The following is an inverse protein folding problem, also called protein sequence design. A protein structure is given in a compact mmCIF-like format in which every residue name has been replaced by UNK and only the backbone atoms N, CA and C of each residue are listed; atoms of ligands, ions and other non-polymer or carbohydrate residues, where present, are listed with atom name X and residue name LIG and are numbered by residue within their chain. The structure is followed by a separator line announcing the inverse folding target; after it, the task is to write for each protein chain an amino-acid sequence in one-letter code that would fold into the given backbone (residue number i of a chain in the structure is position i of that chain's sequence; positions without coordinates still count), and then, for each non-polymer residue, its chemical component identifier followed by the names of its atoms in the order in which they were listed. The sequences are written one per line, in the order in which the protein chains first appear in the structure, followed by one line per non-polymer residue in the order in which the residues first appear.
data_IF_571749129702
#
_entry.id   IF_571749129702
#
_cell.length_a   1.000
_cell.length_b   1.000
_cell.length_c   1.000
_cell.angle_alpha   90.00
_cell.angle_beta   90.00
_cell.angle_gamma   90.00
#
_symmetry.space_group_name_H-M   'P 1'
#
loop_
_entity.id
_entity.type
_entity.pdbx_description
1 polymer ?
#
# COMPACT_ATOMS: atom_id res chain seq x y z
N UNK A 1 -4.83 -41.50 -12.22
CA UNK A 1 -4.78 -40.23 -12.84
C UNK A 1 -3.90 -39.20 -12.11
N UNK A 2 -3.03 -39.04 -11.70
CA UNK A 2 -2.39 -37.36 -10.90
C UNK A 2 -2.88 -36.59 -11.65
N UNK A 3 -3.86 -35.62 -11.68
CA UNK A 3 -3.88 -34.02 -12.46
C UNK A 3 -2.61 -33.10 -11.73
N UNK A 4 -1.93 -33.00 -12.82
CA UNK A 4 -0.97 -32.39 -12.50
C UNK A 4 -1.65 -30.66 -12.59
N UNK A 5 -1.15 -30.52 -10.80
CA UNK A 5 -1.55 -29.04 -10.64
C UNK A 5 -0.90 -28.26 -11.13
N UNK A 6 -1.06 -27.42 -12.06
CA UNK A 6 -0.80 -26.39 -13.05
C UNK A 6 -0.63 -25.29 -11.92
N UNK A 7 0.33 -25.10 -11.76
CA UNK A 7 1.34 -24.26 -10.73
C UNK A 7 1.03 -23.16 -11.39
N UNK A 8 0.12 -21.80 -10.27
CA UNK A 8 -0.50 -21.02 -11.14
C UNK A 8 0.80 -19.45 -11.11
N UNK A 9 0.85 -18.85 -12.03
CA UNK A 9 2.39 -18.48 -12.43
C UNK A 9 1.52 -16.85 -11.75
N UNK A 10 2.40 -16.49 -10.77
CA UNK A 10 2.60 -15.17 -10.31
C UNK A 10 3.75 -14.81 -10.36
N UNK A 11 3.39 -12.97 -11.08
CA UNK A 11 4.25 -11.91 -11.06
C UNK A 11 3.89 -10.39 -10.49
N UNK A 12 5.26 -9.79 -10.48
CA UNK A 12 4.45 -8.65 -10.63
C UNK A 12 5.76 -7.71 -10.96
N UNK A 13 4.70 -6.28 -11.54
CA UNK A 13 4.98 -5.09 -12.37
C UNK A 13 5.47 -4.15 -11.71
N UNK A 14 6.39 -2.89 -11.60
CA UNK A 14 6.50 -1.56 -11.01
C UNK A 14 6.40 -1.17 -12.56
N UNK A 15 5.18 -0.20 -12.62
CA UNK A 15 5.34 0.93 -13.88
C UNK A 15 5.13 1.94 -12.74
N UNK A 16 6.06 3.15 -13.97
CA UNK A 16 6.16 4.67 -13.09
C UNK A 16 4.74 5.04 -13.85
N UNK A 17 4.19 6.43 -13.27
CA UNK A 17 2.69 6.77 -13.74
C UNK A 17 3.92 7.55 -14.74
N UNK A 18 2.66 7.94 -15.68
CA UNK A 18 2.61 8.29 -16.88
C UNK A 18 3.70 7.68 -17.96
N UNK A 19 4.30 6.95 -17.47
CA UNK A 19 5.18 6.04 -18.82
C UNK A 19 3.83 5.23 -19.52
N UNK A 20 4.67 4.67 -20.81
CA UNK A 20 3.90 4.20 -22.06
C UNK A 20 3.27 2.50 -21.00
N UNK A 21 3.84 2.35 -20.20
CA UNK A 21 3.22 0.76 -20.04
C UNK A 21 2.35 0.77 -19.08
N UNK A 22 2.62 2.14 -18.48
CA UNK A 22 1.22 2.36 -17.13
C UNK A 22 0.03 2.95 -18.56
N UNK A 23 -0.19 3.55 -18.86
CA UNK A 23 -1.13 3.83 -20.19
C UNK A 23 -1.67 2.56 -20.84
N UNK A 24 -0.63 2.13 -21.16
CA UNK A 24 -1.27 0.29 -21.88
C UNK A 24 -2.11 -0.25 -20.82
N UNK A 25 -1.74 -0.22 -19.53
CA UNK A 25 -2.73 -1.18 -18.40
C UNK A 25 -3.85 0.20 -17.62
N UNK A 26 -3.66 1.16 -18.02
CA UNK A 26 -4.94 2.43 -17.25
C UNK A 26 -6.35 1.72 -17.28
N UNK A 27 -6.67 1.38 -18.32
CA UNK A 27 -8.34 0.94 -18.42
C UNK A 27 -8.07 -0.36 -17.48
N UNK A 28 -7.69 -1.38 -17.86
CA UNK A 28 -7.64 -2.45 -16.82
C UNK A 28 -6.94 -2.04 -15.36
N UNK A 29 -6.26 -1.34 -14.81
CA UNK A 29 -6.64 -1.05 -13.50
C UNK A 29 -7.88 -0.09 -12.94
N UNK A 30 -8.11 0.40 -13.81
CA UNK A 30 -9.50 1.42 -13.35
C UNK A 30 -11.08 0.50 -13.47
N UNK A 31 -10.49 -0.42 -14.12
CA UNK A 31 -11.70 -1.90 -13.94
C UNK A 31 -11.57 -2.06 -12.70
N UNK A 32 -10.49 -2.59 -12.27
CA UNK A 32 -10.23 -3.69 -10.91
C UNK A 32 -10.59 -3.02 -10.08
N UNK A 33 -10.23 -1.38 -9.82
CA UNK A 33 -10.43 -0.29 -8.92
C UNK A 33 -11.70 -0.03 -8.78
N UNK A 34 -13.09 0.03 -9.82
CA UNK A 34 -14.20 0.34 -9.80
C UNK A 34 -14.82 -1.55 -9.21
N UNK A 35 -14.27 -2.31 -9.55
CA UNK A 35 -14.64 -3.63 -9.06
C UNK A 35 -14.27 -3.79 -7.39
N UNK A 36 -13.39 -2.93 -7.16
CA UNK A 36 -13.05 -3.20 -5.78
C UNK A 36 -13.96 -2.43 -4.60
N UNK A 37 -13.78 -0.79 -5.12
CA UNK A 37 -14.48 -0.20 -4.47
C UNK A 37 -16.69 -0.33 -4.48
N UNK A 38 -16.88 -0.83 -5.58
CA UNK A 38 -18.32 -1.18 -5.56
C UNK A 38 -18.50 -2.39 -5.04
N UNK A 39 -17.72 -3.41 -4.39
CA UNK A 39 -17.82 -4.74 -4.04
C UNK A 39 -16.93 -4.68 -2.09
N UNK A 40 -16.40 -4.18 -2.14
CA UNK A 40 -15.43 -3.99 -0.67
C UNK A 40 -16.32 -2.24 0.13
N UNK A 41 -16.42 -1.25 -0.49
CA UNK A 41 -16.57 0.00 -0.05
C UNK A 41 -18.17 -0.20 -0.29
N UNK A 42 -18.70 -0.04 -1.29
CA UNK A 42 -20.17 0.32 -1.54
C UNK A 42 -20.45 1.22 -2.20
N UNK A 43 -19.44 1.55 -2.63
CA UNK A 43 -19.66 2.69 -4.05
C UNK A 43 -20.45 2.61 -5.00
N UNK A 44 -21.34 3.32 -5.67
CA UNK A 44 -22.08 3.39 -6.75
C UNK A 44 -20.98 3.49 -7.97
N UNK A 45 -21.66 2.57 -8.80
CA UNK A 45 -20.75 2.69 -10.35
C UNK A 45 -20.45 3.97 -10.69
N UNK A 46 -21.50 5.20 -10.49
CA UNK A 46 -21.21 6.49 -11.03
C UNK A 46 -20.31 7.34 -9.84
N UNK A 47 -20.07 6.85 -9.26
CA UNK A 47 -18.30 7.43 -8.08
C UNK A 47 -17.41 6.58 -8.28
N UNK A 48 -17.09 5.84 -9.47
CA UNK A 48 -16.05 5.21 -9.79
C UNK A 48 -15.17 5.63 -10.92
N UNK A 49 -15.41 6.77 -11.49
CA UNK A 49 -15.06 7.66 -12.79
C UNK A 49 -13.42 7.34 -13.35
N UNK A 50 -13.05 7.03 -14.31
CA UNK A 50 -11.76 7.11 -14.66
C UNK A 50 -11.12 8.25 -14.57
N UNK A 51 -12.02 9.72 -14.19
CA UNK A 51 -11.16 10.86 -13.59
C UNK A 51 -11.17 10.97 -12.25
N UNK A 52 -12.00 10.03 -11.45
CA UNK A 52 -11.96 10.26 -9.96
C UNK A 52 -10.30 9.05 -9.61
N UNK A 53 -10.15 7.85 -10.61
CA UNK A 53 -9.61 7.44 -10.26
C UNK A 53 -7.71 8.30 -11.09
N UNK A 54 -8.20 8.79 -11.74
CA UNK A 54 -6.58 9.43 -12.04
C UNK A 54 -6.23 10.61 -10.80
N UNK A 55 -7.49 11.53 -10.62
CA UNK A 55 -7.51 12.71 -9.20
C UNK A 55 -6.77 11.76 -8.51
N UNK A 56 -7.24 10.56 -7.84
CA UNK A 56 -6.94 9.91 -6.95
C UNK A 56 -5.47 9.28 -6.76
N UNK A 57 -5.64 8.57 -7.85
CA UNK A 57 -4.22 7.58 -7.57
C UNK A 57 -3.42 7.67 -8.72
N UNK A 58 -3.64 8.32 -9.59
CA UNK A 58 -2.92 8.94 -10.88
C UNK A 58 -2.01 10.30 -11.38
N UNK A 59 -1.97 10.61 -10.72
CA UNK A 59 -1.23 12.24 -10.62
C UNK A 59 0.30 12.16 -9.98
N UNK A 60 1.15 12.22 -10.40
CA UNK A 60 2.76 12.67 -9.85
C UNK A 60 2.75 14.06 -9.16
N UNK A 61 2.73 14.32 -7.83
CA UNK A 61 3.21 15.80 -7.61
C UNK A 61 4.56 16.10 -7.90
N UNK A 62 5.73 15.28 -7.92
CA UNK A 62 6.83 15.28 -7.82
C UNK A 62 7.71 15.95 -9.24
N UNK A 63 8.19 17.02 -9.67
CA UNK A 63 9.22 17.13 -10.48
C UNK A 63 9.78 16.21 -10.50
N UNK A 64 10.39 15.86 -12.43
CA UNK A 64 11.31 14.85 -12.77
C UNK A 64 12.66 15.38 -13.04
N UNK A 65 12.77 15.58 -11.34
CA UNK A 65 14.35 15.53 -10.85
C UNK A 65 15.18 14.70 -10.81
N UNK A 66 14.48 13.76 -10.25
CA UNK A 66 15.50 12.67 -10.08
C UNK A 66 14.66 11.58 -10.69
N UNK A 67 15.13 10.03 -11.23
CA UNK A 67 14.52 9.04 -12.02
C UNK A 67 13.50 8.29 -11.62
N UNK A 68 14.02 8.21 -9.95
CA UNK A 68 13.59 7.23 -9.74
C UNK A 68 12.07 8.06 -8.68
N UNK A 69 12.16 8.87 -8.51
CA UNK A 69 11.12 9.98 -7.65
C UNK A 69 9.72 9.56 -8.13
N UNK A 70 8.58 9.41 -7.19
CA UNK A 70 7.51 9.65 -8.15
C UNK A 70 6.50 8.46 -7.90
N UNK A 71 5.17 8.74 -8.15
CA UNK A 71 4.20 7.87 -7.82
C UNK A 71 4.35 6.41 -9.19
N UNK A 72 3.79 5.40 -8.99
CA UNK A 72 4.22 3.92 -8.97
C UNK A 72 3.12 3.11 -8.74
N UNK A 73 2.59 2.09 -9.47
CA UNK A 73 1.83 1.21 -9.81
C UNK A 73 2.26 -0.29 -9.48
N UNK A 74 2.39 -0.76 -8.60
CA UNK A 74 2.59 -2.59 -8.53
C UNK A 74 1.73 -3.08 -8.66
N UNK A 75 1.76 -3.67 -10.23
CA UNK A 75 0.39 -4.31 -10.82
C UNK A 75 1.23 -5.89 -10.47
N UNK A 76 -0.25 -6.70 -9.95
CA UNK A 76 -0.16 -8.14 -9.35
C UNK A 76 -0.48 -8.90 -10.23
N UNK A 77 0.05 -9.63 -11.24
CA UNK A 77 -0.51 -10.51 -11.96
C UNK A 77 -0.61 -12.57 -11.57
N UNK A 78 -1.65 -12.94 -12.14
CA UNK A 78 -2.09 -14.35 -11.64
C UNK A 78 -2.37 -14.66 -12.93
N UNK A 79 -1.42 -16.13 -13.48
CA UNK A 79 -2.09 -16.17 -14.53
C UNK A 79 -2.35 -15.40 -16.01
N UNK A 80 -1.45 -14.26 -16.23
CA UNK A 80 -1.47 -13.20 -17.17
C UNK A 80 -2.47 -12.18 -16.17
N UNK A 81 -3.36 -12.35 -15.91
CA UNK A 81 -4.75 -11.82 -14.73
C UNK A 81 -4.22 -10.73 -14.27
N UNK A 82 -4.58 -9.65 -14.01
CA UNK A 82 -4.47 -8.33 -13.52
C UNK A 82 -5.28 -8.80 -11.58
N UNK A 83 -4.76 -9.03 -10.63
CA UNK A 83 -5.55 -9.40 -9.29
C UNK A 83 -5.38 -8.34 -8.40
N UNK A 84 -4.18 -7.62 -8.30
CA UNK A 84 -4.16 -6.20 -7.81
C UNK A 84 -3.09 -5.08 -7.74
N UNK A 85 -3.49 -4.16 -7.35
CA UNK A 85 -2.40 -2.84 -7.39
C UNK A 85 -2.11 -2.33 -6.41
N UNK A 86 -1.05 -2.11 -6.15
CA UNK A 86 -0.21 -1.12 -4.87
C UNK A 86 0.12 -0.15 -5.35
N UNK A 87 -0.79 0.84 -4.84
CA UNK A 87 -0.19 2.47 -5.45
C UNK A 87 1.02 2.78 -4.57
N UNK A 88 2.06 3.29 -4.68
CA UNK A 88 3.45 3.36 -4.12
C UNK A 88 4.06 4.99 -4.55
N UNK A 89 4.38 5.42 -3.79
CA UNK A 89 5.42 6.65 -3.91
C UNK A 89 6.91 6.22 -3.43
N UNK A 90 7.60 6.69 -4.68
CA UNK A 90 9.11 6.64 -4.08
C UNK A 90 9.41 7.87 -4.08
N UNK A 91 10.23 8.12 -2.66
CA UNK A 91 10.33 9.42 -2.10
C UNK A 91 11.83 9.39 -1.65
N UNK A 92 12.09 10.67 -0.54
CA UNK A 92 14.12 10.31 -0.68
C UNK A 92 14.32 9.75 0.70
N UNK A 93 13.37 9.77 1.28
CA UNK A 93 13.93 8.76 2.45
C UNK A 93 12.94 7.42 2.78
N UNK A 94 11.77 7.28 1.67
CA UNK A 94 10.96 6.66 2.43
C UNK A 94 9.76 5.85 0.98
N UNK A 95 9.21 4.52 1.09
CA UNK A 95 8.68 4.38 0.27
C UNK A 95 7.23 4.08 0.56
N UNK A 96 6.53 5.16 0.43
CA UNK A 96 5.18 5.31 1.10
C UNK A 96 4.06 4.47 0.24
N UNK A 97 3.54 3.64 1.09
CA UNK A 97 2.14 3.25 0.52
C UNK A 97 0.84 3.67 0.36
N UNK A 98 0.46 4.19 -0.40
CA UNK A 98 -0.70 5.08 -1.25
C UNK A 98 -2.09 4.86 -0.59
N UNK A 99 -1.96 3.83 -1.82
CA UNK A 99 -3.79 2.50 -1.87
C UNK A 99 -2.86 1.36 -2.05
N UNK A 100 -4.27 0.41 -1.88
CA UNK A 100 -3.84 -0.76 -2.60
C UNK A 100 -5.49 -1.52 -2.69
N UNK A 101 -6.17 -1.93 -3.92
CA UNK A 101 -7.02 -2.35 -4.46
C UNK A 101 -6.90 -3.66 -5.21
N UNK A 102 -7.72 -4.55 -5.32
CA UNK A 102 -7.54 -5.99 -5.51
C UNK A 102 -8.79 -6.89 -5.93
N UNK A 103 -8.93 -7.66 -6.94
CA UNK A 103 -9.96 -8.62 -7.52
C UNK A 103 -10.41 -9.35 -5.85
N UNK A 104 -12.09 -8.45 -6.46
CA UNK A 104 -12.92 -9.19 -5.19
C UNK A 104 -12.66 -10.66 -4.82
N UNK A 105 -12.62 -11.52 -6.10
CA UNK A 105 -12.34 -12.68 -6.11
C UNK A 105 -11.30 -13.19 -5.59
N UNK A 106 -10.47 -12.75 -5.31
CA UNK A 106 -9.14 -13.25 -4.74
C UNK A 106 -9.01 -12.54 -2.78
N UNK A 107 -10.29 -12.07 -2.34
CA UNK A 107 -10.28 -12.02 -0.96
C UNK A 107 -9.72 -12.41 -0.26
N UNK A 108 -9.63 -13.85 -0.23
CA UNK A 108 -9.50 -14.91 1.00
C UNK A 108 -7.24 -14.97 0.62
N UNK A 109 -7.14 -14.30 -0.09
CA UNK A 109 -5.39 -14.14 -0.14
C UNK A 109 -4.76 -13.32 0.99
N UNK A 110 -5.39 -12.33 1.52
CA UNK A 110 -5.03 -11.42 2.42
C UNK A 110 -3.97 -10.46 1.48
N UNK A 111 -4.36 -10.09 0.54
CA UNK A 111 -3.31 -9.20 -0.56
C UNK A 111 -2.79 -8.41 -0.22
N UNK A 112 -3.58 -7.11 0.89
CA UNK A 112 -3.17 -6.47 1.07
C UNK A 112 -1.59 -6.52 1.99
N UNK A 113 -1.86 -7.59 3.20
CA UNK A 113 -0.63 -8.24 3.83
C UNK A 113 0.42 -8.54 3.15
N UNK A 114 0.30 -9.06 1.80
CA UNK A 114 1.15 -9.66 0.75
C UNK A 114 1.87 -8.80 0.13
N UNK A 115 1.00 -8.13 0.08
CA UNK A 115 1.09 -6.51 -0.91
C UNK A 115 2.32 -5.81 0.39
N UNK A 116 2.07 -5.44 1.26
CA UNK A 116 3.17 -4.96 2.54
C UNK A 116 4.37 -5.74 1.97
N UNK A 117 4.13 -6.67 2.41
CA UNK A 117 5.56 -7.75 2.23
C UNK A 117 6.70 -7.46 1.01
N UNK A 118 5.79 -7.57 -0.02
CA UNK A 118 6.56 -6.89 -1.25
C UNK A 118 7.10 -6.34 -1.73
N UNK A 119 6.46 -4.88 -1.11
CA UNK A 119 6.64 -3.27 -1.05
C UNK A 119 8.24 -2.88 -0.32
N UNK A 120 7.98 -3.78 1.14
CA UNK A 120 8.93 -4.12 2.14
C UNK A 120 10.56 -4.99 1.11
N UNK A 121 10.14 -5.91 0.47
CA UNK A 121 11.01 -6.43 -0.39
C UNK A 121 11.97 -5.45 -1.21
N UNK A 122 10.55 -4.71 -1.86
CA UNK A 122 11.15 -3.48 -2.97
C UNK A 122 11.80 -2.38 -2.32
N UNK A 123 11.18 -2.17 -1.06
CA UNK A 123 12.09 -0.85 -0.32
C UNK A 123 13.99 -1.66 -0.37
N UNK A 124 14.02 -2.63 0.20
CA UNK A 124 15.29 -3.44 0.62
C UNK A 124 15.96 -3.49 -0.57
N UNK A 125 15.27 -3.75 -1.70
CA UNK A 125 16.42 -3.50 -3.22
C UNK A 125 16.81 -2.30 -3.81
N UNK A 126 15.62 -1.15 -3.52
CA UNK A 126 15.89 0.16 -3.93
C UNK A 126 17.09 0.97 -3.00
N UNK A 127 17.13 0.27 -0.91
CA UNK A 127 17.92 0.45 -0.20
C UNK A 127 19.53 0.13 -0.60
N UNK A 128 19.50 -0.81 -1.66
CA UNK A 128 20.99 -1.54 -1.97
C UNK A 128 21.79 -0.33 -2.82
N UNK A 129 20.88 0.29 -3.89
CA UNK A 129 21.60 1.22 -4.62
C UNK A 129 21.11 2.85 -4.24
N UNK A 130 20.52 3.01 -3.39
CA UNK A 130 19.68 4.18 -2.62
C UNK A 130 19.84 4.54 -1.17
N UNK A 131 20.60 4.33 -0.42
CA UNK A 131 20.81 4.46 0.77
C UNK A 131 19.87 4.76 2.02
N UNK A 132 19.55 6.06 1.50
CA UNK A 132 18.65 7.21 2.06
C UNK A 132 17.12 6.64 2.39
N UNK A 133 17.05 5.96 1.25
CA UNK A 133 15.41 5.27 1.41
C UNK A 133 14.98 3.96 2.19
N UNK A 134 15.11 4.40 3.27
CA UNK A 134 15.40 3.38 4.26
C UNK A 134 13.61 2.72 5.06
N UNK A 135 12.79 4.01 5.03
CA UNK A 135 11.51 3.77 5.15
C UNK A 135 10.70 3.63 4.71
N UNK A 136 9.77 2.43 5.48
CA UNK A 136 8.07 1.95 5.26
C UNK A 136 7.37 3.16 5.58
N UNK A 137 6.62 3.73 4.68
CA UNK A 137 5.80 4.42 4.87
C UNK A 137 3.80 3.96 4.61
N UNK A 138 3.38 2.92 5.98
CA UNK A 138 2.35 2.09 5.45
C UNK A 138 0.49 2.79 5.92
N UNK A 139 0.95 4.49 5.61
CA UNK A 139 0.45 5.13 5.70
C UNK A 139 -0.44 5.27 7.56
N UNK A 140 -2.17 5.58 7.42
CA UNK A 140 -2.19 5.71 8.35
C UNK A 140 -2.71 4.75 9.25
N UNK A 141 -2.22 4.26 11.11
CA UNK A 141 -2.87 3.59 11.43
C UNK A 141 -3.98 3.85 13.02
N UNK A 142 -5.29 3.23 12.84
CA UNK A 142 -5.86 3.36 13.95
C UNK A 142 -6.05 2.38 14.14
N UNK A 143 -5.89 2.04 15.76
CA UNK A 143 -5.94 1.25 16.12
C UNK A 143 -7.16 0.22 16.60
N UNK A 144 -8.43 1.46 16.46
CA UNK A 144 -9.29 0.77 16.78
C UNK A 144 -10.44 0.16 15.35
N UNK A 145 -9.89 0.28 14.40
CA UNK A 145 -10.29 0.27 13.42
C UNK A 145 -9.58 -1.31 12.54
N UNK A 146 -10.75 -2.38 12.72
CA UNK A 146 -10.29 -3.29 12.39
C UNK A 146 -9.62 -3.75 11.03
N UNK A 147 -10.08 -2.94 10.04
CA UNK A 147 -9.24 -3.22 8.38
C UNK A 147 -7.84 -2.52 8.84
N UNK A 148 -7.36 -1.90 9.85
CA UNK A 148 -5.86 -1.27 9.88
C UNK A 148 -5.35 -2.00 10.69
N UNK A 149 -5.74 -2.59 11.20
CA UNK A 149 -4.99 -3.67 12.70
C UNK A 149 -3.45 -4.51 12.02
N UNK A 150 -4.10 -4.78 10.96
CA UNK A 150 -2.74 -5.90 10.57
C UNK A 150 -1.72 -4.95 10.20
N UNK A 151 -1.51 -3.73 9.88
CA UNK A 151 -0.33 -2.56 9.99
C UNK A 151 0.22 -2.34 11.26
N UNK A 152 -0.13 -2.88 12.32
CA UNK A 152 0.61 -2.97 13.73
C UNK A 152 1.00 -4.28 13.74
N UNK A 153 1.27 -5.05 12.84
CA UNK A 153 2.09 -6.51 12.98
C UNK A 153 2.89 -6.84 12.55
N UNK A 154 3.62 -5.73 11.58
CA UNK A 154 4.78 -5.08 10.93
C UNK A 154 5.98 -4.88 11.85
N UNK A 155 7.05 -5.36 11.73
CA UNK A 155 7.92 -5.21 13.35
C UNK A 155 9.38 -4.81 12.59
N UNK A 156 10.14 -3.87 12.74
CA UNK A 156 9.69 -2.76 13.64
C UNK A 156 8.64 -1.91 12.94
N UNK A 157 7.78 -1.24 13.74
CA UNK A 157 7.24 0.12 13.41
C UNK A 157 7.10 0.91 14.12
N UNK A 158 6.60 2.32 13.95
CA UNK A 158 6.80 3.34 14.70
C UNK A 158 5.15 3.71 14.34
N UNK A 159 5.00 4.93 15.56
CA UNK A 159 3.66 5.58 15.12
C UNK A 159 3.44 6.94 15.62
N UNK A 160 3.62 7.87 15.07
CA UNK A 160 3.73 9.44 14.86
C UNK A 160 2.57 9.68 16.20
N UNK A 161 3.54 10.21 17.37
CA UNK A 161 2.65 10.89 18.07
C UNK A 161 1.68 12.50 17.92
N UNK A 162 -0.02 12.22 18.02
CA UNK A 162 -0.19 12.94 17.62
C UNK A 162 -0.16 14.45 18.19
N UNK A 163 0.36 14.74 19.21
CA UNK A 163 0.64 15.71 19.95
C UNK A 163 2.34 16.08 20.01
N UNK A 164 2.79 15.50 19.99
CA UNK A 164 4.59 15.45 19.93
C UNK A 164 5.16 15.73 18.74
N UNK A 165 4.95 14.88 17.24
CA UNK A 165 5.30 14.89 16.13
C UNK A 165 6.36 14.04 16.43
N UNK A 166 6.73 13.04 17.15
CA UNK A 166 7.44 12.63 17.96
C UNK A 166 7.57 11.05 17.53
N UNK A 167 8.22 10.00 16.75
CA UNK A 167 8.25 8.77 16.39
C UNK A 167 8.24 7.75 17.82
N UNK A 168 7.47 6.88 18.11
CA UNK A 168 7.42 6.10 19.06
C UNK A 168 6.95 4.52 18.73
N UNK A 169 8.16 3.71 18.95
CA UNK A 169 7.76 2.36 19.05
C UNK A 169 6.51 1.60 19.14
N UNK A 170 5.97 0.33 18.64
CA UNK A 170 4.76 -0.12 18.61
C UNK A 170 5.02 -1.22 19.29
N UNK A 171 5.45 -1.03 21.11
CA UNK A 171 5.41 -1.90 21.48
C UNK A 171 3.81 -2.50 22.44
N UNK A 172 4.03 -3.29 23.46
CA UNK A 172 2.99 -3.71 23.96
C UNK A 172 2.58 -2.69 25.03
N UNK A 173 3.34 -2.02 25.53
CA UNK A 173 3.01 -0.70 26.24
C UNK A 173 1.65 -0.07 25.27
N UNK A 174 2.50 0.55 24.27
CA UNK A 174 1.47 1.52 23.44
C UNK A 174 0.63 0.44 22.69
N UNK A 175 0.22 -0.41 22.42
CA UNK A 175 -1.05 -1.41 22.37
C UNK A 175 -1.70 -1.09 23.60
N UNK A 176 -1.25 -1.73 24.69
CA UNK A 176 -2.54 -1.36 25.53
C UNK A 176 -3.41 -0.29 25.95
N UNK A 177 -1.95 0.80 25.58
CA UNK A 177 -2.66 1.85 26.14
C UNK A 177 -3.59 2.41 24.53
N UNK A 178 -3.43 2.04 23.68
CA UNK A 178 -4.42 2.40 22.58
C UNK A 178 -6.03 1.36 22.74
N UNK A 179 -5.73 0.04 23.43
CA UNK A 179 -6.80 -0.24 23.80
C UNK A 179 -7.69 -0.07 24.71
N UNK A 180 -6.98 0.59 25.99
CA UNK A 180 -7.81 1.49 26.81
C UNK A 180 -8.28 2.67 26.58
N UNK A 181 -8.04 3.70 25.45
CA UNK A 181 -8.47 4.76 24.77
C UNK A 181 -8.75 5.16 23.31
N UNK A 182 -9.47 5.67 22.90
CA UNK A 182 -9.31 6.44 21.50
C UNK A 182 -8.81 6.82 21.57
N UNK A 183 -8.31 7.94 22.22
CA UNK A 183 -7.10 8.99 22.06
C UNK A 183 -6.00 8.79 22.93
N UNK A 184 -5.03 8.36 22.35
CA UNK A 184 -3.84 8.54 22.96
C UNK A 184 -2.53 9.11 22.60
N UNK A 185 -2.07 10.35 23.64
CA UNK A 185 -0.46 10.90 23.37
C UNK A 185 0.30 9.69 23.56
N UNK A 186 1.36 9.78 22.83
CA UNK A 186 2.34 8.57 22.94
C UNK A 186 3.69 9.57 23.72
N UNK A 187 3.95 9.85 24.43
CA UNK A 187 4.58 10.04 25.47
C UNK A 187 5.02 8.79 26.71
N UNK A 188 5.95 8.45 27.33
CA UNK A 188 6.22 7.74 28.50
C UNK A 188 6.07 9.08 29.58
N UNK A 189 5.66 9.15 30.28
CA UNK A 189 5.76 10.60 31.50
C UNK A 189 6.96 10.07 32.23
N UNK A 190 8.35 10.33 31.68
CA UNK A 190 9.04 9.94 32.57
C UNK A 190 9.52 11.73 32.81
N UNK A 191 9.43 12.73 33.97
CA UNK A 191 9.13 13.88 33.97
C UNK A 191 8.76 14.94 33.56
#
# INVERSE_FOLDING_TARGET
MVTDSAHKKFSIRTVKVDSPEFKDTFDLEHELYRSYLTCVHNFKESECTQEQFKEFLCDNPYPDTDDIYGAYHQQYYLDDTLIAVGVVEILPTCLSSVYFFYSPSHMNLSLGTFGALLEIAYLRELNRSRPNIRYYYLGWYIHSCGKMRYKGSFSPSYLLCPELYTWHFLDDTIRAELSAKKYQRLNKSTE
#
